data_IF_330829015831
#
_entry.id   IF_330829015831
#
_cell.length_a   1.000
_cell.length_b   1.000
_cell.length_c   1.000
_cell.angle_alpha   90.00
_cell.angle_beta   90.00
_cell.angle_gamma   90.00
#
_symmetry.space_group_name_H-M   'P 1'
#
loop_
_entity.id
_entity.type
_entity.pdbx_description
1 polymer ?
#
# COMPACT_ATOMS: atom_id res chain seq x y z
N UNK A 1 -7.20 16.40 -9.78
CA UNK A 1 -6.03 14.79 -9.53
C UNK A 1 -6.95 13.84 -8.46
N UNK A 2 -6.80 12.88 -9.06
CA UNK A 2 -7.41 11.69 -8.95
C UNK A 2 -6.70 10.64 -8.60
N UNK A 3 -6.36 10.23 -7.43
CA UNK A 3 -5.51 9.25 -6.79
C UNK A 3 -6.15 8.28 -6.94
N UNK A 4 -5.54 7.03 -7.66
CA UNK A 4 -6.25 5.79 -7.85
C UNK A 4 -5.56 4.49 -7.34
N UNK A 5 -5.98 3.95 -6.92
CA UNK A 5 -5.68 2.23 -5.97
C UNK A 5 -6.37 1.42 -6.22
N UNK A 6 -5.17 0.46 -6.38
CA UNK A 6 -6.02 -0.88 -6.77
C UNK A 6 -5.06 -1.45 -5.71
N UNK A 7 -5.96 -2.87 -5.13
CA UNK A 7 -6.33 -3.73 -4.33
C UNK A 7 -6.14 -5.28 -4.57
N UNK A 8 -5.35 -6.15 -3.35
CA UNK A 8 -4.91 -7.42 -4.32
C UNK A 8 -5.08 -7.83 -2.71
N UNK A 9 -5.38 -8.90 -2.43
CA UNK A 9 -5.18 -10.65 -1.48
C UNK A 9 -3.78 -11.58 -2.09
N UNK A 10 -3.61 -11.50 -1.13
CA UNK A 10 -2.81 -12.43 -1.25
C UNK A 10 -3.53 -14.00 -1.60
N UNK A 11 -2.56 -15.07 -2.06
CA UNK A 11 -3.19 -16.02 -2.28
C UNK A 11 -2.34 -17.06 -2.26
N UNK A 12 -2.41 -18.02 -1.79
CA UNK A 12 -1.49 -19.57 -2.01
C UNK A 12 -1.89 -20.55 -2.89
N UNK A 13 -1.96 -20.51 -4.06
CA UNK A 13 -2.30 -21.57 -5.03
C UNK A 13 -0.99 -22.28 -5.04
N UNK A 14 -1.30 -23.84 -4.67
CA UNK A 14 -0.65 -25.17 -5.06
C UNK A 14 0.68 -24.16 -4.49
N UNK A 15 0.86 -24.14 -2.85
CA UNK A 15 2.11 -23.67 -2.91
C UNK A 15 3.01 -22.30 -3.21
N UNK A 16 2.45 -22.04 -4.19
CA UNK A 16 2.90 -20.89 -4.69
C UNK A 16 2.13 -19.54 -4.20
N UNK A 17 2.82 -18.52 -3.41
CA UNK A 17 2.26 -16.69 -3.28
C UNK A 17 2.21 -16.25 -4.78
N UNK A 18 0.81 -15.79 -4.83
CA UNK A 18 0.44 -14.63 -5.62
C UNK A 18 -0.62 -13.94 -5.28
N UNK A 19 -0.45 -12.67 -5.86
CA UNK A 19 -1.90 -11.99 -5.75
C UNK A 19 -2.37 -11.70 -6.51
N UNK A 20 -4.19 -11.67 -5.80
CA UNK A 20 -5.21 -11.24 -7.21
C UNK A 20 -5.66 -10.15 -7.03
N UNK A 21 -6.10 -9.40 -7.67
CA UNK A 21 -6.80 -8.34 -7.82
C UNK A 21 -8.13 -7.98 -7.25
N UNK A 22 -9.32 -7.42 -6.34
CA UNK A 22 -9.78 -7.36 -5.67
C UNK A 22 -10.65 -6.20 -6.02
N UNK A 23 -9.76 -5.12 -6.01
CA UNK A 23 -10.40 -3.69 -6.15
C UNK A 23 -9.59 -3.14 -7.06
N UNK A 24 -10.60 -2.28 -8.06
CA UNK A 24 -9.86 -0.83 -8.96
C UNK A 24 -10.74 -0.14 -8.53
N UNK A 25 -10.66 1.38 -8.05
CA UNK A 25 -11.24 2.18 -7.68
C UNK A 25 -10.70 3.58 -7.94
N UNK A 26 -10.93 4.98 -7.88
CA UNK A 26 -10.01 6.40 -7.74
C UNK A 26 -11.18 6.76 -7.06
N UNK A 27 -10.60 7.80 -6.25
CA UNK A 27 -11.65 8.94 -5.63
C UNK A 27 -10.93 10.00 -5.78
N UNK A 28 -11.11 11.23 -6.38
CA UNK A 28 -11.04 12.73 -6.37
C UNK A 28 -10.90 13.23 -5.01
N UNK A 29 -10.68 14.83 -5.07
CA UNK A 29 -9.93 14.83 -3.68
C UNK A 29 -11.16 15.06 -2.45
N UNK A 30 -11.41 14.17 -1.54
CA UNK A 30 -12.24 13.75 -0.71
C UNK A 30 -11.95 14.83 0.32
N UNK A 31 -12.66 15.56 1.29
CA UNK A 31 -12.14 16.46 1.76
C UNK A 31 -12.62 15.85 3.35
N UNK A 32 -12.73 14.13 3.31
CA UNK A 32 -12.63 13.47 4.90
C UNK A 32 -11.89 12.20 4.72
N UNK A 33 -10.75 12.08 5.51
CA UNK A 33 -10.24 10.76 5.57
C UNK A 33 -10.59 9.34 5.42
N UNK A 34 -11.76 9.46 5.89
CA UNK A 34 -12.52 7.93 6.10
C UNK A 34 -12.76 7.34 4.62
N UNK A 35 -12.74 8.18 3.83
CA UNK A 35 -13.33 8.23 2.52
C UNK A 35 -11.61 8.16 1.35
N UNK A 36 -10.85 8.49 1.80
CA UNK A 36 -9.47 8.53 0.78
C UNK A 36 -9.73 7.07 0.35
N UNK A 37 -8.98 7.12 -1.10
CA UNK A 37 -9.21 5.72 -2.21
C UNK A 37 -8.23 4.65 -1.35
N UNK A 38 -7.27 4.47 -0.95
CA UNK A 38 -6.75 3.90 -0.11
C UNK A 38 -7.40 2.84 1.01
N UNK A 39 -7.96 4.05 1.82
CA UNK A 39 -9.13 3.39 3.03
C UNK A 39 -10.20 2.34 2.67
N UNK A 40 -10.62 3.05 1.52
CA UNK A 40 -11.78 2.46 0.89
C UNK A 40 -11.44 1.51 0.32
N UNK A 41 -10.47 1.11 -0.09
CA UNK A 41 -9.65 -0.20 -1.10
C UNK A 41 -9.50 -1.07 0.23
N UNK A 42 -9.05 -1.09 0.95
CA UNK A 42 -8.65 -1.87 2.18
C UNK A 42 -9.62 -2.19 3.10
N UNK A 43 -11.30 -1.55 3.22
CA UNK A 43 -12.36 -1.87 3.69
C UNK A 43 -13.23 -3.12 2.79
N UNK A 44 -12.83 -2.75 1.37
CA UNK A 44 -13.45 -3.77 0.13
C UNK A 44 -12.76 -5.12 0.54
N UNK A 45 -11.42 -5.02 0.76
CA UNK A 45 -10.60 -5.88 0.95
C UNK A 45 -10.58 -6.96 2.21
N UNK A 46 -11.15 -6.04 3.19
CA UNK A 46 -10.72 -6.95 4.03
C UNK A 46 -11.81 -7.71 4.80
N UNK A 47 -12.69 -7.57 4.18
CA UNK A 47 -13.86 -8.27 4.10
C UNK A 47 -14.00 -9.68 3.20
N UNK A 48 -12.72 -10.06 3.02
CA UNK A 48 -12.01 -11.61 2.50
C UNK A 48 -11.18 -12.13 3.24
N UNK A 49 -11.07 -11.49 4.73
CA UNK A 49 -10.08 -11.74 5.31
C UNK A 49 -8.32 -12.44 4.80
N UNK A 50 -8.03 -11.26 4.26
CA UNK A 50 -6.84 -11.41 2.95
C UNK A 50 -5.95 -11.94 4.74
N UNK A 51 -4.64 -12.63 4.52
CA UNK A 51 -3.51 -12.96 5.13
C UNK A 51 -2.43 -11.68 4.59
N UNK A 52 -2.65 -11.45 3.93
CA UNK A 52 -1.89 -9.83 3.55
C UNK A 52 -2.62 -8.71 2.83
N UNK A 53 -2.64 -7.86 2.73
CA UNK A 53 -3.56 -7.05 1.62
C UNK A 53 -2.01 -6.26 1.12
N UNK A 54 -2.39 -5.88 -0.44
CA UNK A 54 -1.68 -5.01 -1.12
C UNK A 54 -2.10 -4.07 -1.49
N UNK A 55 -1.82 -2.87 -1.34
CA UNK A 55 -2.44 -1.70 -2.09
C UNK A 55 -1.10 -1.02 -3.15
N UNK A 56 -1.57 -0.58 -4.61
CA UNK A 56 -0.97 -0.16 -5.53
C UNK A 56 -1.22 1.26 -5.88
N UNK A 57 -0.61 2.55 -5.49
CA UNK A 57 -1.55 3.56 -5.76
C UNK A 57 -0.33 4.70 -6.24
N UNK A 58 -1.21 5.86 -6.95
CA UNK A 58 -0.17 6.69 -7.50
C UNK A 58 0.49 8.24 -6.14
N UNK A 59 0.17 7.73 -5.15
CA UNK A 59 -0.03 9.14 -4.36
C UNK A 59 0.61 7.95 -3.08
N UNK A 60 1.39 8.77 -1.88
CA UNK A 60 1.86 8.44 -0.79
C UNK A 60 0.48 9.04 0.13
N UNK A 61 -0.08 8.49 0.70
CA UNK A 61 -1.03 8.22 1.74
C UNK A 61 -0.68 9.39 2.72
N UNK A 62 -1.85 10.18 3.16
CA UNK A 62 -2.20 11.24 3.85
C UNK A 62 -1.31 10.97 5.51
N UNK A 63 -0.63 11.49 6.60
CA UNK A 63 -0.53 11.15 7.66
C UNK A 63 -1.73 10.67 8.55
N UNK A 64 -3.01 11.28 8.56
CA UNK A 64 -4.02 10.33 9.16
C UNK A 64 -3.87 9.07 8.47
N UNK A 65 -3.93 8.63 7.51
CA UNK A 65 -3.76 7.23 6.34
C UNK A 65 -2.77 6.64 6.92
N UNK A 66 -1.76 7.29 6.85
CA UNK A 66 -0.52 6.42 7.26
C UNK A 66 -0.81 6.11 8.63
N UNK A 67 -1.34 6.64 9.76
CA UNK A 67 -1.50 6.41 11.06
C UNK A 67 -2.87 5.29 11.44
N UNK A 68 -3.78 5.26 10.11
CA UNK A 68 -4.48 4.20 10.15
C UNK A 68 -4.02 3.07 9.71
N UNK A 69 -3.02 2.87 8.77
CA UNK A 69 -2.19 1.80 8.53
C UNK A 69 -1.42 1.08 9.47
N UNK A 70 -0.65 2.11 10.41
CA UNK A 70 0.05 1.61 11.26
C UNK A 70 -0.53 0.55 12.03
N UNK A 71 -2.08 0.98 12.66
CA UNK A 71 -2.94 0.22 13.46
C UNK A 71 -3.90 -0.76 12.43
N UNK A 72 -3.84 -1.05 11.34
CA UNK A 72 -4.75 -2.47 11.08
C UNK A 72 -3.85 -3.45 11.67
N UNK A 73 -4.98 -4.30 11.39
CA UNK A 73 -4.71 -5.87 12.01
C UNK A 73 -4.38 -6.64 11.16
N UNK A 74 -4.36 -6.12 9.66
CA UNK A 74 -3.73 -7.40 8.74
C UNK A 74 -2.42 -6.42 8.37
N UNK A 75 -1.66 -7.22 8.10
CA UNK A 75 -0.52 -6.64 7.46
C UNK A 75 -0.50 -5.82 5.97
N UNK A 76 -0.18 -4.61 5.58
CA UNK A 76 -0.47 -3.61 4.43
C UNK A 76 1.07 -4.29 3.92
N UNK A 77 1.25 -4.14 2.55
CA UNK A 77 2.15 -3.63 1.49
C UNK A 77 1.92 -2.52 0.12
N UNK A 78 1.86 -1.48 0.71
CA UNK A 78 1.65 -0.36 -0.25
C UNK A 78 2.50 -0.03 -0.99
N UNK A 79 2.67 -0.31 -2.57
CA UNK A 79 3.40 0.41 -3.56
C UNK A 79 2.83 1.92 -3.85
N UNK A 80 3.49 2.50 -4.14
CA UNK A 80 3.48 4.21 -4.17
C UNK A 80 4.72 4.38 -5.39
N UNK A 81 3.55 4.53 -6.61
CA UNK A 81 3.97 4.50 -7.87
C UNK A 81 4.06 5.87 -8.49
N UNK A 82 3.48 6.96 -7.90
CA UNK A 82 4.07 7.96 -8.07
C UNK A 82 3.89 9.16 -7.08
N UNK A 83 4.28 10.22 -7.10
CA UNK A 83 4.02 11.05 -5.59
C UNK A 83 2.91 12.47 -5.92
N UNK A 84 1.97 11.38 -6.66
CA UNK A 84 0.53 12.71 -6.87
C UNK A 84 -0.36 13.28 -5.43
N UNK A 85 -0.35 14.38 -5.53
CA UNK A 85 -1.27 15.04 -3.87
C UNK A 85 0.03 15.25 -2.85
N UNK A 86 1.70 14.94 -3.47
CA UNK A 86 2.61 16.04 -2.97
C UNK A 86 2.96 15.65 -1.57
N UNK A 87 2.23 14.19 -0.87
CA UNK A 87 1.88 13.88 0.48
C UNK A 87 3.67 13.02 1.12
N UNK A 88 4.62 12.96 -0.03
CA UNK A 88 5.71 12.66 0.09
C UNK A 88 6.23 13.21 1.68
N UNK A 89 6.27 14.37 1.90
CA UNK A 89 6.57 15.27 2.98
C UNK A 89 6.06 14.97 4.36
N UNK A 90 4.81 14.55 4.32
CA UNK A 90 4.25 13.90 5.96
C UNK A 90 5.14 12.43 6.02
N UNK A 91 5.99 11.90 5.05
CA UNK A 91 6.84 10.55 5.54
C UNK A 91 8.22 11.38 5.38
N UNK A 92 8.74 12.10 5.96
CA UNK A 92 10.05 12.74 5.85
C UNK A 92 11.06 12.32 4.83
N UNK A 93 10.35 12.59 3.48
CA UNK A 93 10.58 12.38 2.24
C UNK A 93 10.63 13.94 1.66
N UNK A 94 11.72 14.05 0.83
CA UNK A 94 11.51 15.62 0.13
C UNK A 94 10.39 15.79 -0.77
N UNK A 95 10.32 17.16 -1.21
CA UNK A 95 8.79 17.17 -1.93
C UNK A 95 8.97 16.33 -2.98
N UNK A 96 10.02 16.07 -3.99
CA UNK A 96 10.00 15.32 -5.48
C UNK A 96 10.84 14.42 -4.80
N UNK A 97 10.51 13.52 -4.18
CA UNK A 97 10.46 12.28 -3.07
C UNK A 97 10.90 11.14 -4.93
N UNK A 98 11.49 10.26 -5.19
CA UNK A 98 11.50 9.34 -6.27
C UNK A 98 10.62 8.55 -5.78
N UNK A 99 9.92 7.98 -6.66
CA UNK A 99 8.80 6.47 -7.05
C UNK A 99 9.59 5.55 -8.10
N UNK A 100 9.19 4.68 -8.03
CA UNK A 100 8.52 3.71 -6.71
C UNK A 100 9.10 3.67 -5.47
N UNK A 101 8.50 3.50 -4.12
CA UNK A 101 8.42 3.53 -2.93
C UNK A 101 7.41 2.23 -2.59
N UNK A 102 7.94 0.98 -1.55
CA UNK A 102 7.34 0.03 -0.99
C UNK A 102 6.91 1.02 0.11
N UNK A 103 5.64 0.54 1.03
CA UNK A 103 5.71 0.87 2.33
C UNK A 103 4.99 -0.07 3.34
N UNK A 104 5.72 -0.77 3.77
CA UNK A 104 4.76 -1.69 4.62
C UNK A 104 4.79 -1.38 6.45
N UNK A 105 3.35 -2.09 6.56
CA UNK A 105 2.52 -1.81 7.73
C UNK A 105 2.53 -2.90 8.39
N UNK A 106 2.51 -3.65 9.45
CA UNK A 106 2.49 -4.48 10.25
C UNK A 106 2.93 -4.01 11.94
N UNK A 107 2.35 -4.37 12.89
CA UNK A 107 2.29 -4.62 14.41
C UNK A 107 2.61 -3.19 14.99
N UNK A 108 1.97 -2.23 14.42
CA UNK A 108 2.30 -1.02 14.81
C UNK A 108 3.26 -0.13 14.05
N UNK A 109 4.28 -1.08 13.44
CA UNK A 109 5.87 -0.77 12.55
C UNK A 109 5.23 0.03 10.84
N UNK A 110 5.94 0.82 10.49
CA UNK A 110 6.20 1.08 9.17
C UNK A 110 7.97 0.89 9.12
N UNK A 111 7.60 0.49 7.93
CA UNK A 111 8.93 0.43 7.19
C UNK A 111 8.86 1.20 5.68
N UNK A 112 9.73 2.03 5.12
CA UNK A 112 9.70 2.61 3.78
C UNK A 112 11.11 1.74 3.06
N UNK A 113 10.91 1.36 1.46
CA UNK A 113 12.08 0.79 0.70
C UNK A 113 11.77 1.53 -0.71
N UNK A 114 13.14 2.33 -0.85
CA UNK A 114 12.93 2.66 -2.27
C UNK A 114 13.14 1.56 -3.45
N UNK A 115 12.32 1.57 -4.36
CA UNK A 115 12.31 0.47 -5.53
C UNK A 115 13.82 0.98 -6.38
N UNK A 116 15.16 0.48 -6.17
CA UNK A 116 15.87 1.08 -7.12
C UNK A 116 16.70 -0.39 -7.71
N UNK A 117 16.31 -0.44 -8.90
CA UNK A 117 16.61 -1.67 -9.96
C UNK A 117 16.74 -3.40 -8.74
N UNK A 118 15.87 -3.53 -8.71
CA UNK A 118 15.62 -4.97 -8.15
C UNK A 118 14.44 -4.52 -7.09
N UNK A 119 13.49 -5.67 -7.42
CA UNK A 119 12.41 -5.38 -6.66
C UNK A 119 12.33 -5.86 -5.53
N UNK A 120 11.35 -5.55 -4.33
CA UNK A 120 11.51 -5.88 -3.15
C UNK A 120 10.72 -7.41 -3.16
N UNK A 121 11.85 -8.60 -3.60
CA UNK A 121 11.13 -9.69 -3.35
C UNK A 121 11.30 -10.10 -1.99
N UNK A 122 12.04 -9.87 -0.82
CA UNK A 122 12.02 -10.01 0.27
C UNK A 122 11.44 -8.92 1.39
N UNK A 123 10.57 -9.21 1.97
CA UNK A 123 9.92 -8.48 3.00
C UNK A 123 10.91 -8.38 3.89
N UNK A 124 10.62 -6.63 4.44
CA UNK A 124 11.33 -6.23 5.84
C UNK A 124 11.50 -7.49 6.79
N UNK A 125 12.44 -7.42 7.43
CA UNK A 125 12.33 -8.60 8.95
C UNK A 125 11.55 -8.26 9.44
N UNK A 126 10.83 -9.24 10.17
CA UNK A 126 9.52 -9.26 11.08
C UNK A 126 7.86 -8.94 10.27
N UNK A 127 8.12 -8.71 8.95
CA UNK A 127 7.03 -8.88 7.90
C UNK A 127 6.34 -9.98 7.30
N UNK A 128 5.46 -10.39 7.61
CA UNK A 128 5.23 -11.48 6.87
C UNK A 128 5.47 -11.81 5.68
N UNK A 129 6.01 -13.41 4.65
CA UNK A 129 5.79 -13.29 3.34
C UNK A 129 4.85 -13.19 2.67
N UNK A 130 5.59 -12.68 1.21
CA UNK A 130 4.76 -12.35 0.38
C UNK A 130 4.98 -12.81 -0.71
N UNK A 131 4.09 -12.94 -2.05
CA UNK A 131 4.54 -12.59 -3.41
C UNK A 131 5.32 -11.44 -3.60
N UNK A 132 5.87 -11.25 -4.76
CA UNK A 132 7.10 -10.09 -5.31
C UNK A 132 5.82 -9.15 -5.56
N UNK A 133 5.95 -7.92 -5.63
CA UNK A 133 4.87 -6.86 -5.25
C UNK A 133 4.79 -6.32 -6.84
N UNK A 134 2.86 -6.57 -6.60
CA UNK A 134 2.47 -5.76 -8.25
C UNK A 134 2.90 -4.58 -8.49
N UNK A 135 3.29 -3.99 -9.67
CA UNK A 135 3.34 -2.75 -9.78
C UNK A 135 2.08 -1.92 -10.81
N UNK A 136 0.83 -2.95 -11.36
CA UNK A 136 -0.39 -2.52 -12.06
C UNK A 136 0.39 -1.82 -13.41
#
# INVERSE_FOLDING_TARGET
MTIVVNAYELVNDRGSLSWRNKYNGGVGNKSKDDQHAERLAYKSILTRSPSVIHLVQNAFPCSKCDDFFKSASIPIVMLVTANEGKYSSEHGLPANAACPVVIYYYNGTKKMVGMWSGRDSEPPAGFPAHAEVQED
#
